data_IF_841700093297
#
_entry.id   IF_841700093297
#
_cell.length_a   1.000
_cell.length_b   1.000
_cell.length_c   1.000
_cell.angle_alpha   90.00
_cell.angle_beta   90.00
_cell.angle_gamma   90.00
#
_symmetry.space_group_name_H-M   'P 1'
#
loop_
_entity.id
_entity.type
_entity.pdbx_description
1 polymer ?
#
# COMPACT_ATOMS: atom_id res chain seq x y z
N UNK A 1 -36.72 -23.77 8.37
CA UNK A 1 -36.45 -25.05 8.46
C UNK A 1 -34.85 -25.42 9.73
N UNK A 2 -34.91 -26.54 10.58
CA UNK A 2 -34.21 -26.84 11.39
C UNK A 2 -32.77 -27.40 10.88
N UNK A 3 -31.77 -26.70 10.97
CA UNK A 3 -30.74 -26.82 10.60
C UNK A 3 -29.96 -28.17 10.84
N UNK A 4 -29.51 -29.26 9.60
CA UNK A 4 -29.18 -30.70 10.05
C UNK A 4 -28.14 -30.47 10.98
N UNK A 5 -27.77 -31.43 11.81
CA UNK A 5 -27.03 -31.27 12.74
C UNK A 5 -25.35 -31.56 12.11
N UNK A 6 -25.76 -32.04 11.10
CA UNK A 6 -24.33 -31.74 10.12
C UNK A 6 -23.41 -30.68 10.08
N UNK A 7 -24.52 -29.85 9.29
CA UNK A 7 -24.30 -28.37 8.78
C UNK A 7 -23.87 -27.64 10.10
N UNK A 8 -24.56 -27.60 11.18
CA UNK A 8 -24.17 -26.83 12.02
C UNK A 8 -22.73 -27.30 13.00
N UNK A 9 -21.90 -28.61 12.92
CA UNK A 9 -20.76 -29.35 12.99
C UNK A 9 -19.79 -28.40 12.17
N UNK A 10 -20.27 -28.60 10.81
CA UNK A 10 -19.65 -27.94 9.54
C UNK A 10 -19.53 -26.09 9.98
N UNK A 11 -20.33 -25.61 10.49
CA UNK A 11 -20.51 -24.42 10.75
C UNK A 11 -19.37 -24.42 12.17
N UNK A 12 -19.40 -24.83 12.97
CA UNK A 12 -18.57 -25.32 14.22
C UNK A 12 -17.08 -25.39 14.19
N UNK A 13 -16.61 -26.23 13.17
CA UNK A 13 -15.59 -26.78 12.46
C UNK A 13 -15.12 -25.47 11.58
N UNK A 14 -15.92 -24.86 10.57
CA UNK A 14 -15.24 -23.98 10.02
C UNK A 14 -14.58 -22.75 10.93
N UNK A 15 -15.72 -22.24 12.10
CA UNK A 15 -14.98 -21.40 12.81
C UNK A 15 -13.84 -21.81 13.22
N UNK A 16 -13.55 -23.16 14.01
CA UNK A 16 -12.34 -23.12 14.51
C UNK A 16 -11.25 -23.20 13.51
N UNK A 17 -11.25 -23.61 12.49
CA UNK A 17 -10.14 -23.47 11.43
C UNK A 17 -9.85 -22.71 10.81
N UNK A 18 -10.96 -21.38 10.84
CA UNK A 18 -10.56 -20.05 10.29
C UNK A 18 -11.27 -19.87 8.71
N UNK A 19 -11.78 -20.94 8.39
CA UNK A 19 -12.06 -21.07 6.67
C UNK A 19 -13.76 -20.71 7.05
N UNK A 20 -14.41 -19.64 6.97
CA UNK A 20 -15.40 -19.25 7.22
C UNK A 20 -16.51 -19.48 5.94
N UNK A 21 -15.99 -19.70 4.70
CA UNK A 21 -16.37 -19.84 3.46
C UNK A 21 -17.71 -21.02 3.61
N UNK A 22 -16.42 -22.43 4.46
CA UNK A 22 -17.25 -23.43 3.95
C UNK A 22 -18.45 -23.01 5.23
N UNK A 23 -18.93 -22.57 6.43
CA UNK A 23 -20.06 -22.50 6.99
C UNK A 23 -21.03 -22.22 5.84
N UNK A 24 -20.58 -21.77 4.78
CA UNK A 24 -21.70 -21.44 3.46
C UNK A 24 -21.72 -22.49 2.00
N UNK A 25 -21.14 -23.80 3.01
CA UNK A 25 -20.80 -24.18 1.50
C UNK A 25 -21.86 -24.72 0.24
N UNK A 26 -23.25 -24.74 0.99
CA UNK A 26 -24.68 -24.86 0.02
C UNK A 26 -24.59 -23.80 -1.00
N UNK A 27 -24.22 -22.50 -0.88
CA UNK A 27 -23.84 -21.89 -2.40
C UNK A 27 -22.92 -22.69 -3.36
N UNK A 28 -21.66 -23.09 -2.62
CA UNK A 28 -20.99 -23.85 -3.59
C UNK A 28 -22.01 -24.96 -4.71
N UNK A 29 -22.74 -25.34 -3.50
CA UNK A 29 -23.30 -26.52 -4.13
C UNK A 29 -24.49 -26.51 -5.06
N UNK A 30 -25.04 -25.41 -5.03
CA UNK A 30 -26.15 -24.84 -5.60
C UNK A 30 -25.32 -24.21 -7.22
N UNK A 31 -23.82 -23.91 -7.33
CA UNK A 31 -23.27 -23.83 -8.64
C UNK A 31 -23.10 -25.18 -9.21
N UNK A 32 -22.46 -26.11 -8.52
CA UNK A 32 -22.15 -27.23 -9.46
C UNK A 32 -23.43 -28.23 -9.70
N UNK A 33 -22.70 -28.72 -11.14
CA UNK A 33 -23.67 -29.90 -11.56
C UNK A 33 -23.95 -31.37 -11.14
N UNK A 34 -25.05 -31.57 -11.29
CA UNK A 34 -25.27 -32.63 -10.36
C UNK A 34 -24.07 -34.59 -10.80
N UNK A 35 -23.50 -34.04 -11.63
CA UNK A 35 -22.02 -35.28 -11.56
C UNK A 35 -21.09 -34.98 -11.03
N UNK A 36 -21.11 -33.63 -10.31
CA UNK A 36 -20.17 -33.11 -9.62
C UNK A 36 -19.35 -34.49 -8.78
N UNK A 37 -17.83 -34.31 -8.57
CA UNK A 37 -17.25 -35.47 -7.74
C UNK A 37 -17.01 -34.84 -6.81
N UNK A 38 -16.68 -35.12 -5.45
CA UNK A 38 -16.31 -35.03 -4.49
C UNK A 38 -15.20 -33.91 -4.55
N UNK A 39 -13.96 -34.30 -5.00
CA UNK A 39 -12.85 -33.64 -5.73
C UNK A 39 -13.15 -32.20 -6.01
N UNK A 40 -14.29 -31.98 -6.75
CA UNK A 40 -14.57 -30.90 -7.72
C UNK A 40 -15.47 -29.89 -6.46
N UNK A 41 -16.15 -30.52 -5.93
CA UNK A 41 -16.66 -29.27 -4.77
C UNK A 41 -15.65 -29.37 -3.87
N UNK A 42 -14.94 -29.76 -3.38
CA UNK A 42 -13.28 -29.64 -2.35
C UNK A 42 -12.62 -28.45 -3.23
N UNK A 43 -12.42 -28.11 -4.79
CA UNK A 43 -11.47 -27.62 -4.91
C UNK A 43 -12.24 -26.20 -5.07
N UNK A 44 -13.29 -26.43 -5.04
CA UNK A 44 -14.58 -25.24 -5.56
C UNK A 44 -14.74 -24.40 -4.21
N UNK A 45 -14.99 -25.20 -2.92
CA UNK A 45 -14.96 -24.28 -1.78
C UNK A 45 -13.66 -23.95 -1.27
N UNK A 46 -12.32 -24.48 -1.37
CA UNK A 46 -11.04 -24.27 -1.44
C UNK A 46 -10.75 -22.97 -2.19
N UNK A 47 -10.96 -22.24 -3.46
CA UNK A 47 -11.14 -21.57 -4.52
C UNK A 47 -11.67 -20.29 -3.57
N UNK A 48 -12.84 -21.12 -3.38
CA UNK A 48 -14.07 -19.84 -2.93
C UNK A 48 -13.10 -19.08 -1.19
N UNK A 49 -12.86 -19.95 -0.28
CA UNK A 49 -12.14 -19.70 1.00
C UNK A 49 -10.47 -18.51 0.08
N UNK A 50 -10.15 -19.13 -0.64
CA UNK A 50 -8.86 -18.48 -1.33
C UNK A 50 -9.11 -17.44 -1.59
N UNK A 51 -9.70 -16.99 -2.16
CA UNK A 51 -10.08 -15.59 -2.99
C UNK A 51 -10.90 -14.75 -1.88
N UNK A 52 -11.65 -15.38 -0.97
CA UNK A 52 -12.00 -14.71 -0.02
C UNK A 52 -11.35 -13.91 1.07
N UNK A 53 -9.92 -14.69 1.24
CA UNK A 53 -9.11 -14.61 2.12
C UNK A 53 -8.48 -13.96 1.45
N UNK A 54 -7.71 -13.47 0.44
CA UNK A 54 -6.81 -12.39 -0.99
C UNK A 54 -7.59 -11.30 -0.85
N UNK A 55 -8.70 -11.30 -1.17
CA UNK A 55 -10.00 -10.01 -0.67
C UNK A 55 -9.82 -9.54 0.81
N UNK A 56 -10.09 -9.61 1.82
CA UNK A 56 -10.09 -9.79 2.98
C UNK A 56 -8.65 -9.17 3.15
N UNK A 57 -7.43 -9.50 3.19
CA UNK A 57 -6.04 -9.43 3.15
C UNK A 57 -6.04 -8.20 2.72
N UNK A 58 -6.12 -8.04 1.11
CA UNK A 58 -6.37 -6.63 -0.16
C UNK A 58 -6.70 -5.58 1.00
N UNK A 59 -8.26 -5.53 1.28
CA UNK A 59 -8.79 -4.83 1.97
C UNK A 59 -8.34 -4.15 3.24
N UNK A 60 -7.92 -4.98 4.39
CA UNK A 60 -6.95 -4.87 5.11
C UNK A 60 -5.64 -3.91 5.02
N UNK A 61 -5.30 -4.67 3.75
CA UNK A 61 -3.64 -3.82 3.41
C UNK A 61 -4.47 -1.50 3.26
N UNK A 62 -5.22 -2.09 2.22
CA UNK A 62 -5.58 -0.44 1.96
C UNK A 62 -6.39 0.24 2.94
N UNK A 63 -7.08 -0.77 3.64
CA UNK A 63 -7.45 0.55 5.11
C UNK A 63 -6.47 0.99 5.67
N UNK A 64 -5.28 0.23 5.99
CA UNK A 64 -4.31 0.48 7.00
C UNK A 64 -3.19 1.62 6.16
N UNK A 65 -3.15 1.13 4.45
CA UNK A 65 -2.22 2.99 3.41
C UNK A 65 -3.09 3.73 3.83
N UNK A 66 -4.44 3.92 3.79
CA UNK A 66 -4.60 5.27 4.06
C UNK A 66 -4.76 6.04 2.93
N UNK A 67 -4.94 5.89 1.89
CA UNK A 67 -4.98 6.43 0.30
C UNK A 67 -6.13 7.79 0.79
N UNK A 68 -6.25 8.82 0.14
CA UNK A 68 -7.02 10.06 0.39
C UNK A 68 -8.30 9.92 -0.61
N UNK A 69 -7.94 8.76 -1.80
CA UNK A 69 -9.23 8.56 -2.71
C UNK A 69 -8.34 7.58 -3.29
N UNK A 70 -9.19 6.45 -4.15
CA UNK A 70 -8.53 5.28 -4.78
C UNK A 70 -8.81 5.67 -6.32
N UNK A 71 -7.37 5.43 -7.04
CA UNK A 71 -7.41 5.66 -8.45
C UNK A 71 -6.35 4.93 -9.36
N UNK A 72 -6.91 3.66 -9.68
CA UNK A 72 -5.85 2.58 -10.23
C UNK A 72 -5.17 3.26 -11.71
N UNK A 73 -3.95 2.52 -11.79
CA UNK A 73 -3.08 2.94 -12.97
C UNK A 73 -4.17 2.91 -14.26
N UNK A 74 -5.06 1.98 -14.53
CA UNK A 74 -5.62 2.13 -15.69
C UNK A 74 -6.31 3.35 -16.27
N UNK A 75 -6.91 4.18 -15.26
CA UNK A 75 -7.37 5.43 -14.98
C UNK A 75 -6.45 6.41 -15.18
N UNK A 76 -5.06 6.22 -15.36
CA UNK A 76 -3.76 6.65 -15.86
C UNK A 76 -3.54 7.27 -17.45
N UNK A 77 -4.23 8.82 -17.63
CA UNK A 77 -3.86 9.38 -18.88
C UNK A 77 -3.03 9.58 -19.11
N UNK A 78 -1.67 8.43 -20.04
CA UNK A 78 -0.33 8.42 -20.29
C UNK A 78 -0.31 9.67 -21.32
N UNK A 79 -1.15 10.07 -22.28
CA UNK A 79 -1.00 11.11 -23.22
C UNK A 79 -0.47 12.54 -22.41
N UNK A 80 -0.75 13.20 -21.23
CA UNK A 80 -0.08 13.80 -20.59
C UNK A 80 1.36 13.74 -20.03
N UNK A 81 2.53 12.93 -20.52
CA UNK A 81 3.68 12.43 -20.17
C UNK A 81 4.46 12.78 -21.64
N UNK A 82 3.87 13.15 -22.90
CA UNK A 82 4.41 13.16 -23.89
C UNK A 82 5.43 12.00 -24.04
N UNK A 83 5.25 10.70 -23.96
CA UNK A 83 6.10 9.79 -24.16
C UNK A 83 7.08 9.63 -22.74
N UNK A 84 7.27 10.41 -22.58
CA UNK A 84 8.48 10.52 -21.08
C UNK A 84 8.63 9.03 -20.10
N UNK A 85 6.59 9.04 -19.64
CA UNK A 85 6.62 7.66 -19.21
C UNK A 85 5.51 7.02 -20.28
N UNK A 86 6.01 5.79 -20.67
CA UNK A 86 5.56 4.54 -21.79
C UNK A 86 5.02 3.54 -20.85
N UNK A 87 4.12 2.62 -21.50
CA UNK A 87 3.32 1.63 -20.75
C UNK A 87 4.47 0.46 -20.06
N UNK A 88 5.53 0.14 -21.19
CA UNK A 88 6.14 -0.70 -20.67
C UNK A 88 6.51 -0.31 -19.02
N UNK A 89 7.04 1.49 -19.62
CA UNK A 89 7.83 1.90 -17.70
C UNK A 89 7.29 1.30 -16.51
N UNK A 90 5.77 1.63 -17.20
CA UNK A 90 4.63 1.92 -15.98
C UNK A 90 4.11 0.14 -15.72
N UNK A 91 4.36 -1.04 -16.55
CA UNK A 91 4.61 -1.64 -15.93
C UNK A 91 5.62 -2.69 -15.21
N UNK A 92 6.66 -2.06 -15.72
CA UNK A 92 7.80 -2.58 -14.84
C UNK A 92 7.39 -1.74 -13.17
N UNK A 93 7.59 -0.72 -13.31
CA UNK A 93 7.15 -0.33 -12.05
C UNK A 93 5.90 -1.20 -11.19
N UNK A 94 4.88 -0.75 -11.82
CA UNK A 94 3.48 -1.99 -11.72
C UNK A 94 4.16 -3.35 -10.81
N UNK A 95 5.36 -3.77 -11.35
CA UNK A 95 5.60 -5.47 -11.06
C UNK A 95 5.93 -5.14 -9.15
N UNK A 96 6.29 -3.79 -8.85
CA UNK A 96 6.68 -3.75 -7.52
C UNK A 96 7.88 -4.13 -7.01
N UNK A 97 8.43 -4.70 -8.10
CA UNK A 97 10.08 -5.24 -8.04
C UNK A 97 11.05 -4.02 -7.37
N UNK A 98 10.81 -2.93 -7.55
CA UNK A 98 11.36 -1.92 -6.83
C UNK A 98 10.95 -1.47 -5.22
N UNK A 99 10.31 -2.41 -4.76
CA UNK A 99 9.92 -2.61 -3.43
C UNK A 99 10.27 -3.63 -2.78
N UNK A 100 10.60 -4.95 -3.72
CA UNK A 100 11.59 -5.86 -3.41
C UNK A 100 12.69 -5.60 -3.25
N UNK A 101 13.71 -4.77 -3.92
CA UNK A 101 15.07 -4.62 -4.79
C UNK A 101 15.08 -2.95 -3.41
N UNK A 102 14.53 -3.13 -2.27
CA UNK A 102 14.25 -1.61 -1.48
C UNK A 102 14.69 0.00 -2.67
N UNK A 103 14.57 -0.21 -3.96
CA UNK A 103 15.04 0.92 -4.46
C UNK A 103 13.26 2.34 -3.88
N UNK A 104 13.92 3.46 -4.09
CA UNK A 104 13.25 4.38 -3.98
C UNK A 104 12.70 5.26 -5.23
N UNK A 105 11.72 5.79 -5.17
CA UNK A 105 11.09 6.27 -6.40
C UNK A 105 10.81 8.08 -6.50
N UNK A 106 11.19 8.85 -7.09
CA UNK A 106 11.54 10.29 -6.70
C UNK A 106 10.07 10.64 -8.29
N UNK A 107 9.26 11.11 -7.98
CA UNK A 107 8.60 11.68 -9.18
C UNK A 107 8.36 13.44 -9.01
N UNK A 108 9.35 13.91 -9.69
CA UNK A 108 9.17 15.85 -9.86
C UNK A 108 8.59 15.91 -11.26
N UNK A 109 7.47 16.88 -11.12
CA UNK A 109 6.99 17.75 -12.18
C UNK A 109 6.37 19.05 -11.72
N UNK A 110 5.72 19.55 -12.66
CA UNK A 110 5.00 20.91 -12.32
C UNK A 110 3.67 20.34 -11.43
N UNK A 111 2.91 21.07 -10.85
CA UNK A 111 1.68 20.69 -10.25
C UNK A 111 0.69 20.45 -11.33
N UNK A 112 -0.38 19.06 -10.56
CA UNK A 112 -1.59 18.39 -12.42
C UNK A 112 -1.29 17.74 -12.83
N UNK A 113 0.15 17.29 -12.86
CA UNK A 113 0.77 16.06 -13.60
C UNK A 113 0.71 14.70 -13.48
N UNK A 114 -0.35 15.09 -12.92
CA UNK A 114 -0.70 12.65 -12.20
C UNK A 114 0.19 12.47 -11.37
N UNK A 115 1.14 12.90 -10.87
CA UNK A 115 2.31 12.10 -9.69
C UNK A 115 1.47 11.46 -8.48
N UNK A 116 0.65 12.35 -7.87
CA UNK A 116 -0.48 11.97 -6.51
C UNK A 116 -0.96 10.27 -7.25
N UNK A 117 -1.46 10.70 -8.27
CA UNK A 117 -2.20 9.57 -8.82
C UNK A 117 -1.25 8.07 -9.55
N UNK A 118 -0.32 8.47 -9.86
CA UNK A 118 0.65 7.19 -10.16
C UNK A 118 1.54 6.99 -9.03
N UNK A 119 1.97 7.65 -7.87
CA UNK A 119 1.71 7.01 -6.64
C UNK A 119 1.01 6.34 -5.88
N UNK A 120 -0.36 6.69 -5.99
CA UNK A 120 -1.59 6.57 -5.29
C UNK A 120 -1.78 4.34 -6.48
N UNK A 121 -1.75 4.91 -7.74
CA UNK A 121 -2.36 3.57 -8.57
C UNK A 121 -0.77 2.13 -7.91
N UNK A 122 0.27 3.32 -7.99
CA UNK A 122 1.26 1.75 -7.77
C UNK A 122 0.91 1.68 -6.29
N UNK A 123 0.64 2.02 -5.02
CA UNK A 123 0.52 2.02 -3.97
C UNK A 123 -0.90 0.84 -3.46
N UNK A 124 -1.53 1.05 -4.77
CA UNK A 124 -3.07 0.08 -4.79
C UNK A 124 -2.54 -1.12 -5.31
N UNK A 125 -1.77 -1.41 -6.32
CA UNK A 125 -1.01 -2.52 -6.78
C UNK A 125 0.06 -3.36 -6.31
N UNK A 126 0.69 -2.05 -5.03
CA UNK A 126 1.71 -3.05 -4.21
C UNK A 126 0.81 -3.85 -3.01
N UNK A 127 -0.66 -3.12 -2.46
CA UNK A 127 -1.57 -3.62 -1.70
C UNK A 127 -2.10 -5.12 -2.26
N UNK A 128 -2.59 -5.14 -3.70
CA UNK A 128 -2.68 -6.20 -4.51
C UNK A 128 -1.93 -7.69 -4.37
N UNK A 129 -0.69 -7.07 -4.69
CA UNK A 129 0.82 -8.04 -4.46
C UNK A 129 0.80 -8.65 -3.02
N UNK A 130 0.29 -7.70 -2.21
CA UNK A 130 0.42 -8.56 -0.67
C UNK A 130 1.34 -7.54 -0.09
N UNK A 131 1.83 -6.75 -0.36
CA UNK A 131 2.60 -5.22 0.35
C UNK A 131 1.95 -4.50 1.26
N UNK A 132 2.89 -4.40 1.91
CA UNK A 132 1.83 -2.90 3.27
C UNK A 132 2.16 -1.61 2.73
N UNK A 133 1.64 -1.14 2.71
CA UNK A 133 1.60 0.24 2.32
C UNK A 133 1.04 1.24 3.01
N UNK A 134 1.93 2.50 3.54
CA UNK A 134 1.63 3.70 4.06
C UNK A 134 1.40 4.71 3.10
N UNK A 135 0.35 5.99 2.81
CA UNK A 135 0.17 6.93 2.26
C UNK A 135 0.61 7.90 3.43
N UNK A 136 0.97 9.22 3.06
CA UNK A 136 0.89 10.46 3.86
C UNK A 136 1.42 11.58 3.02
N UNK A 137 0.71 12.92 3.07
CA UNK A 137 1.52 13.85 2.74
C UNK A 137 2.55 13.73 3.56
N UNK A 138 3.33 14.61 3.04
CA UNK A 138 4.62 14.87 3.97
C UNK A 138 4.32 16.02 4.86
N UNK A 139 3.28 16.91 4.84
CA UNK A 139 3.09 17.95 5.92
C UNK A 139 1.98 17.19 6.77
N UNK A 140 1.07 16.57 6.56
CA UNK A 140 0.37 15.54 7.72
C UNK A 140 1.30 15.05 8.85
N UNK A 141 2.49 13.82 7.51
CA UNK A 141 3.45 12.83 8.36
C UNK A 141 4.17 13.68 9.87
N UNK A 142 4.70 14.94 8.73
CA UNK A 142 5.30 16.05 9.61
C UNK A 142 4.70 16.33 10.90
N UNK A 143 3.49 16.83 11.13
CA UNK A 143 2.80 16.90 11.77
C UNK A 143 2.06 15.83 13.09
N UNK A 144 2.17 14.92 12.21
CA UNK A 144 1.90 13.51 13.20
C UNK A 144 2.94 12.68 13.63
N UNK A 145 4.52 13.17 13.51
CA UNK A 145 5.63 12.74 14.40
C UNK A 145 5.59 14.33 15.43
N UNK A 146 5.47 15.20 15.22
CA UNK A 146 5.71 15.87 16.63
C UNK A 146 4.64 15.75 17.53
N UNK A 147 3.76 15.44 16.99
CA UNK A 147 2.50 15.21 17.94
C UNK A 147 2.97 14.01 18.74
N UNK A 148 3.18 12.76 18.15
CA UNK A 148 3.59 11.59 18.14
C UNK A 148 4.89 12.04 19.11
N UNK A 149 5.65 12.55 18.99
CA UNK A 149 6.81 13.08 19.85
C UNK A 149 6.40 13.95 21.47
N UNK A 150 5.26 14.57 21.19
CA UNK A 150 4.82 15.47 22.38
C UNK A 150 3.92 14.91 23.24
N UNK A 151 2.72 13.80 23.03
CA UNK A 151 2.25 12.72 23.70
C UNK A 151 3.34 11.76 24.11
N UNK A 152 4.76 11.52 23.94
CA UNK A 152 5.74 10.18 24.21
C UNK A 152 4.92 9.20 23.93
N UNK A 153 4.72 9.44 22.42
CA UNK A 153 4.01 7.57 21.46
C UNK A 153 4.64 7.92 19.83
N UNK A 154 6.15 8.58 20.11
CA UNK A 154 6.76 8.37 18.40
C UNK A 154 7.07 7.20 18.12
N UNK A 155 7.41 6.48 19.37
CA UNK A 155 7.91 5.16 19.16
C UNK A 155 7.02 3.92 18.42
N UNK A 156 5.62 4.29 18.72
CA UNK A 156 4.22 3.30 18.30
C UNK A 156 4.36 4.46 16.59
N UNK A 157 4.51 5.03 16.32
CA UNK A 157 4.46 5.64 15.04
C UNK A 157 5.65 5.38 14.39
N UNK A 158 7.03 5.24 14.66
CA UNK A 158 7.74 4.85 13.52
C UNK A 158 7.52 3.29 14.05
N UNK A 159 7.04 2.47 14.72
CA UNK A 159 6.90 1.31 14.76
C UNK A 159 5.62 0.66 13.53
N UNK A 160 4.98 1.67 13.03
CA UNK A 160 3.98 1.63 11.93
C UNK A 160 4.55 1.76 10.85
N UNK A 161 5.36 2.85 10.52
CA UNK A 161 6.07 3.08 9.28
C UNK A 161 6.83 2.21 9.12
N UNK A 162 7.57 1.63 9.86
CA UNK A 162 9.07 0.42 9.57
C UNK A 162 8.22 -0.60 9.53
N UNK A 163 6.86 -0.93 9.42
CA UNK A 163 5.87 -2.02 9.02
C UNK A 163 6.01 -2.18 7.40
N UNK A 164 5.53 -0.69 7.39
CA UNK A 164 5.28 -0.38 5.61
C UNK A 164 6.63 -0.88 4.82
N UNK A 165 6.04 -1.62 3.84
CA UNK A 165 6.86 -2.07 2.95
C UNK A 165 6.99 -1.17 1.81
N UNK A 166 6.10 -0.14 1.51
CA UNK A 166 6.31 0.88 0.89
C UNK A 166 5.85 2.33 1.86
N UNK A 167 6.52 2.95 1.56
CA UNK A 167 5.61 4.55 2.57
C UNK A 167 5.69 5.55 1.19
N UNK A 168 4.37 6.25 0.98
CA UNK A 168 4.17 6.90 -0.24
C UNK A 168 4.23 8.72 1.05
N UNK A 169 5.04 9.05 0.23
CA UNK A 169 5.09 10.79 0.67
C UNK A 169 4.81 11.28 0.06
N UNK A 170 4.02 11.78 -0.15
CA UNK A 170 2.77 12.94 -1.16
C UNK A 170 3.11 14.46 -0.89
N UNK A 171 3.40 15.27 -1.84
CA UNK A 171 3.33 16.69 -1.75
C UNK A 171 4.57 17.00 -0.79
N UNK A 172 6.48 16.77 -1.18
CA UNK A 172 7.10 17.12 -0.40
C UNK A 172 7.97 18.16 -0.85
N UNK A 173 7.46 19.50 -0.49
CA UNK A 173 7.66 20.97 -1.03
C UNK A 173 6.50 21.89 -0.94
N UNK A 174 5.67 21.78 -0.32
CA UNK A 174 4.54 22.76 -0.77
C UNK A 174 4.15 23.41 0.50
N UNK A 175 5.12 23.05 1.72
CA UNK A 175 5.27 23.44 2.96
C UNK A 175 6.67 23.75 3.26
N UNK A 176 6.82 25.13 3.97
CA UNK A 176 8.08 25.11 4.60
C UNK A 176 8.05 24.46 5.65
N UNK A 177 9.21 23.56 5.94
CA UNK A 177 9.29 22.78 7.08
C UNK A 177 10.37 23.50 8.25
N UNK A 178 9.83 23.62 9.36
CA UNK A 178 11.13 24.14 10.27
C UNK A 178 12.18 22.58 10.64
N UNK A 179 13.30 23.45 10.42
CA UNK A 179 14.64 22.43 10.91
C UNK A 179 14.23 21.12 11.57
N UNK A 180 13.09 21.01 12.26
CA UNK A 180 12.90 19.85 13.34
C UNK A 180 11.85 19.08 12.69
N UNK A 181 11.14 19.36 12.14
CA UNK A 181 10.02 18.94 11.29
C UNK A 181 11.11 18.43 9.66
N UNK A 182 12.19 18.75 9.15
CA UNK A 182 12.85 18.45 8.42
C UNK A 182 13.54 16.76 8.79
N UNK A 183 14.74 17.16 10.01
CA UNK A 183 14.93 16.15 10.89
C UNK A 183 13.89 14.77 11.13
N UNK A 184 12.82 15.27 11.46
CA UNK A 184 12.05 13.69 12.04
C UNK A 184 11.33 13.09 10.94
N UNK A 185 11.33 13.90 9.66
CA UNK A 185 10.89 13.91 8.43
C UNK A 185 12.05 12.89 7.96
N UNK A 186 13.78 13.17 7.64
CA UNK A 186 14.24 13.00 7.36
C UNK A 186 14.66 11.63 7.83
N UNK A 187 14.97 11.50 9.50
CA UNK A 187 14.92 10.42 10.30
C UNK A 187 14.10 9.15 9.72
N UNK A 188 12.86 9.25 9.10
CA UNK A 188 11.75 8.46 8.61
C UNK A 188 12.30 7.73 7.38
N UNK A 189 12.42 8.67 6.61
CA UNK A 189 13.25 8.29 4.87
C UNK A 189 14.74 7.65 5.45
N UNK A 190 15.60 8.20 6.36
CA UNK A 190 16.51 7.12 6.44
C UNK A 190 16.47 5.92 6.86
N UNK A 191 15.68 5.65 7.97
CA UNK A 191 15.65 4.28 8.68
C UNK A 191 15.10 3.63 7.77
N UNK A 192 14.82 3.81 6.33
CA UNK A 192 14.20 2.84 5.17
C UNK A 192 15.25 2.26 4.50
N UNK A 193 16.04 3.37 4.67
CA UNK A 193 16.87 3.00 3.55
C UNK A 193 17.46 1.23 3.78
N UNK A 194 18.04 0.96 2.89
CA UNK A 194 17.83 -0.24 2.53
C UNK A 194 17.06 -1.32 3.48
N UNK A 195 15.57 -1.28 3.89
CA UNK A 195 14.94 -1.71 4.78
C UNK A 195 13.46 -1.50 4.19
N UNK A 196 13.06 -0.46 3.52
CA UNK A 196 11.91 -0.09 2.78
C UNK A 196 11.69 0.62 1.53
N UNK A 197 11.06 0.46 1.06
CA UNK A 197 10.46 1.84 -0.48
C UNK A 197 9.64 3.01 0.19
N UNK A 198 10.11 3.98 -0.73
CA UNK A 198 9.84 5.32 -0.78
C UNK A 198 9.58 5.41 -1.71
N UNK A 199 7.69 5.88 -2.10
CA UNK A 199 7.63 7.29 -3.47
C UNK A 199 7.39 8.72 -2.83
N UNK A 200 8.38 9.22 -3.20
CA UNK A 200 8.25 10.68 -3.46
C UNK A 200 7.46 11.33 -4.29
N UNK A 201 6.64 12.14 -3.97
CA UNK A 201 5.44 13.23 -5.02
C UNK A 201 6.40 14.56 -4.52
N UNK A 202 6.95 15.38 -6.08
CA UNK A 202 7.47 16.64 -5.27
C UNK A 202 7.14 17.46 -6.58
N UNK A 203 7.02 19.04 -6.48
CA UNK A 203 7.17 19.87 -7.40
C UNK A 203 8.61 20.65 -7.70
N UNK A 204 8.77 20.53 -6.43
CA UNK A 204 10.46 20.99 -6.10
C UNK A 204 11.72 20.37 -6.70
N UNK A 205 12.54 20.94 -7.79
CA UNK A 205 13.54 20.08 -8.32
C UNK A 205 14.61 19.78 -6.72
N UNK A 206 15.66 19.00 -7.15
CA UNK A 206 17.01 18.34 -6.08
C UNK A 206 17.49 19.64 -5.49
N UNK A 207 17.66 20.03 -6.45
CA UNK A 207 18.69 21.33 -6.44
C UNK A 207 18.20 21.90 -5.05
N UNK A 208 16.78 22.15 -4.56
CA UNK A 208 16.01 23.25 -3.80
C UNK A 208 15.65 21.82 -2.80
N UNK A 209 16.09 20.64 -2.50
CA UNK A 209 16.14 19.61 -1.45
C UNK A 209 16.91 20.00 -0.31
N UNK A 210 17.86 20.96 -0.70
CA UNK A 210 19.00 21.16 0.81
C UNK A 210 18.41 22.78 1.27
N UNK A 211 17.64 22.98 0.66
CA UNK A 211 17.06 24.03 1.38
C UNK A 211 15.67 23.19 2.36
N UNK A 212 15.27 22.34 2.02
CA UNK A 212 14.28 21.83 2.66
C UNK A 212 14.94 20.57 3.92
N UNK A 213 15.84 20.79 3.82
CA UNK A 213 16.18 19.21 4.55
C UNK A 213 18.07 20.31 4.48
N UNK A 214 18.49 20.90 5.74
CA UNK A 214 19.62 21.79 6.02
C UNK A 214 20.79 20.85 5.83
N UNK A 215 20.99 19.69 5.09
CA UNK A 215 22.37 19.06 5.39
C UNK A 215 21.83 18.04 3.83
N UNK A 216 23.15 18.74 3.31
CA UNK A 216 23.38 17.87 1.91
C UNK A 216 23.27 16.08 1.79
N UNK A 217 24.12 15.73 2.95
CA UNK A 217 23.90 13.98 3.11
C UNK A 217 22.55 13.69 3.12
N UNK A 218 21.65 14.32 3.58
CA UNK A 218 20.06 13.69 3.56
C UNK A 218 19.64 14.07 2.05
N UNK A 219 20.42 14.79 1.03
CA UNK A 219 19.55 14.66 -0.11
C UNK A 219 20.01 12.94 -0.95
N UNK A 220 21.18 12.33 -0.36
CA UNK A 220 22.32 11.38 -1.02
C UNK A 220 21.09 9.80 -0.45
N UNK A 221 20.77 10.22 0.68
CA UNK A 221 20.48 8.74 1.26
C UNK A 221 19.08 8.41 0.75
N UNK A 222 18.25 9.38 -0.05
CA UNK A 222 17.23 9.12 -0.92
C UNK A 222 17.42 8.52 -2.46
N UNK A 223 18.20 8.81 -2.85
CA UNK A 223 18.77 8.56 -4.28
C UNK A 223 19.38 6.72 -4.12
#
# INVERSE_FOLDING_TARGET
MPTSPIAEQIKIYAKYLKIPTFSEYQSVLRTMGPESRFEDILLELMKVESTQRQENQFMRRLKAAAFPYHKTLDELDLSRYNGTITEVFLNELASCKFIEEKKNIVMMSNPGRGKTHLAIGLGLKACSLGFNVLFKSAAGLSTELIEARDDYSLGKLEKRIKRADLLVLDELGYISFNRYQSELLFKVISDRSERGSVIVTTNLPFSKWTELFENTVMVAALI
#
